data_IF_307691632419
#
_entry.id   IF_307691632419
#
_cell.length_a   1.000
_cell.length_b   1.000
_cell.length_c   1.000
_cell.angle_alpha   90.00
_cell.angle_beta   90.00
_cell.angle_gamma   90.00
#
_symmetry.space_group_name_H-M   'P 1'
#
loop_
_entity.id
_entity.type
_entity.pdbx_description
1 polymer ?
#
# COMPACT_ATOMS: atom_id res chain seq x y z
N UNK A 1 -7.66 -24.72 -22.06
CA UNK A 1 -7.96 -23.27 -21.82
C UNK A 1 -7.33 -22.64 -20.53
N UNK A 2 -5.70 -22.19 -20.69
CA UNK A 2 -5.61 -21.58 -19.68
C UNK A 2 -5.35 -19.97 -19.70
N UNK A 3 -5.09 -19.12 -18.89
CA UNK A 3 -4.58 -17.74 -18.39
C UNK A 3 -3.57 -17.83 -17.55
N UNK A 4 -2.75 -16.85 -18.26
CA UNK A 4 -2.01 -15.94 -17.83
C UNK A 4 -1.94 -14.70 -16.85
N UNK A 5 -1.90 -14.18 -15.52
CA UNK A 5 -2.37 -13.26 -14.88
C UNK A 5 -1.05 -12.54 -14.49
N UNK A 6 -0.52 -11.32 -14.45
CA UNK A 6 -0.11 -10.77 -13.87
C UNK A 6 -0.71 -9.17 -13.04
N UNK A 7 -0.30 -8.96 -11.70
CA UNK A 7 -0.88 -7.80 -10.86
C UNK A 7 0.74 -6.92 -11.44
N UNK A 8 0.28 -5.63 -11.29
CA UNK A 8 1.48 -4.28 -11.25
C UNK A 8 0.70 -3.02 -10.76
N UNK A 9 1.40 -2.32 -9.73
CA UNK A 9 0.95 -1.48 -8.87
C UNK A 9 1.70 -0.12 -9.21
N UNK A 10 1.21 0.91 -9.35
CA UNK A 10 2.14 2.29 -9.56
C UNK A 10 1.08 3.70 -8.41
N UNK A 11 1.76 3.87 -7.75
CA UNK A 11 1.22 5.55 -6.92
C UNK A 11 2.48 6.01 -7.08
N UNK A 12 1.83 7.32 -7.27
CA UNK A 12 2.35 8.40 -6.66
C UNK A 12 1.10 9.65 -6.04
N UNK A 13 1.99 10.13 -5.35
CA UNK A 13 0.80 11.13 -4.25
C UNK A 13 0.60 12.04 -5.25
N UNK A 14 -1.13 12.22 -4.89
CA UNK A 14 -1.57 13.06 -5.85
C UNK A 14 -1.52 14.65 -4.81
N UNK A 15 -1.24 15.58 -5.38
CA UNK A 15 -1.19 17.01 -4.92
C UNK A 15 -2.52 17.76 -5.47
N UNK A 16 -3.42 17.03 -5.56
CA UNK A 16 -5.12 17.62 -6.01
C UNK A 16 -5.10 18.54 -4.32
N UNK A 17 -5.62 19.94 -4.20
CA UNK A 17 -6.04 20.89 -3.49
C UNK A 17 -7.03 20.09 -2.52
N UNK A 18 -7.08 20.86 -1.06
CA UNK A 18 -8.39 20.41 -0.73
C UNK A 18 -8.68 19.47 0.46
N UNK A 19 -7.35 17.92 0.41
CA UNK A 19 -7.07 16.91 1.10
C UNK A 19 -6.74 18.04 2.53
N UNK A 20 -7.14 17.56 3.72
CA UNK A 20 -6.80 17.63 5.22
C UNK A 20 -6.86 15.77 5.85
N UNK A 21 -6.36 15.94 6.80
CA UNK A 21 -6.10 14.31 7.74
C UNK A 21 -5.95 15.36 9.34
N UNK A 22 -7.14 14.73 9.78
CA UNK A 22 -6.74 15.01 11.65
C UNK A 22 -6.61 13.95 12.16
N UNK A 23 -5.51 14.64 13.16
CA UNK A 23 -4.61 13.88 13.81
C UNK A 23 -4.16 14.68 15.50
N UNK A 24 -5.22 13.95 16.13
CA UNK A 24 -5.60 14.46 17.64
C UNK A 24 -6.20 15.98 17.25
N UNK A 25 -5.60 16.46 17.78
CA UNK A 25 -6.18 18.37 17.95
C UNK A 25 -6.21 19.05 16.72
N UNK A 26 -4.74 18.47 16.04
CA UNK A 26 -4.35 18.93 14.85
C UNK A 26 -4.85 18.46 13.48
N UNK A 27 -5.46 19.74 12.63
CA UNK A 27 -5.61 19.43 11.41
C UNK A 27 -4.19 19.49 10.27
N UNK A 28 -3.91 18.58 9.52
CA UNK A 28 -2.66 18.59 8.89
C UNK A 28 -2.98 18.92 7.21
N UNK A 29 -3.52 19.49 6.74
CA UNK A 29 -3.30 20.21 5.34
C UNK A 29 -2.37 19.95 3.99
N UNK A 30 -2.82 20.00 3.19
CA UNK A 30 -2.24 19.59 1.86
C UNK A 30 -1.19 20.70 1.86
N UNK A 31 -1.29 22.29 2.12
CA UNK A 31 -0.38 23.01 2.41
C UNK A 31 0.61 23.34 3.37
N UNK A 32 0.16 22.56 4.32
CA UNK A 32 1.43 22.45 5.54
C UNK A 32 2.39 20.97 4.62
N UNK A 33 1.66 20.10 4.17
CA UNK A 33 2.45 19.00 3.16
C UNK A 33 3.34 19.63 2.33
N UNK A 34 2.82 20.30 1.35
CA UNK A 34 3.81 21.30 0.47
C UNK A 34 4.92 22.08 1.15
N UNK A 35 4.32 23.04 2.51
CA UNK A 35 5.77 23.54 3.34
C UNK A 35 6.38 22.63 3.69
N UNK A 36 6.03 21.46 4.38
CA UNK A 36 7.37 20.31 4.86
C UNK A 36 8.15 19.83 3.80
N UNK A 37 7.68 19.40 2.09
CA UNK A 37 8.70 18.96 0.77
C UNK A 37 9.02 20.26 0.83
N UNK A 38 8.88 21.69 0.47
CA UNK A 38 9.65 22.77 -0.32
C UNK A 38 10.53 23.19 0.72
N UNK A 39 10.22 22.97 2.35
CA UNK A 39 11.64 22.98 3.18
C UNK A 39 12.99 22.51 3.61
N UNK A 40 12.35 20.62 3.05
CA UNK A 40 13.31 19.50 2.92
C UNK A 40 13.13 18.63 4.10
N UNK A 41 11.96 18.86 4.87
CA UNK A 41 11.20 18.46 5.88
C UNK A 41 10.78 16.90 5.94
N UNK A 42 10.25 17.03 4.24
CA UNK A 42 9.87 15.63 3.70
C UNK A 42 10.59 15.32 2.48
N UNK A 43 9.70 14.19 1.74
CA UNK A 43 10.43 13.91 0.42
C UNK A 43 9.18 13.01 0.03
N UNK A 44 8.74 12.94 -1.32
CA UNK A 44 8.06 12.47 -1.94
C UNK A 44 9.08 11.24 -2.54
N UNK A 45 7.70 9.79 -2.95
CA UNK A 45 7.86 8.44 -3.32
C UNK A 45 7.32 8.34 -4.04
N UNK A 46 7.78 7.81 -5.52
CA UNK A 46 6.84 7.08 -6.69
C UNK A 46 7.20 5.91 -5.82
N UNK A 47 5.89 5.13 -5.90
CA UNK A 47 5.84 3.66 -5.60
C UNK A 47 5.82 2.59 -7.12
N UNK A 48 6.11 1.59 -7.49
CA UNK A 48 5.67 0.92 -8.46
C UNK A 48 6.19 -0.26 -7.71
N UNK A 49 6.07 -1.38 -8.02
CA UNK A 49 6.08 -2.96 -8.22
C UNK A 49 5.43 -3.19 -9.43
N UNK A 50 6.12 -4.96 -9.67
CA UNK A 50 5.02 -6.08 -10.65
C UNK A 50 4.87 -7.52 -9.78
N UNK A 51 3.96 -7.99 -9.34
CA UNK A 51 3.85 -9.40 -9.12
C UNK A 51 4.70 -10.17 -10.28
N UNK A 52 4.44 -11.79 -9.51
CA UNK A 52 4.95 -12.53 -10.84
C UNK A 52 3.69 -13.00 -11.72
N UNK A 53 4.12 -13.89 -12.52
CA UNK A 53 3.10 -14.00 -13.60
C UNK A 53 2.41 -15.51 -12.87
N UNK A 54 1.09 -15.53 -12.74
CA UNK A 54 0.14 -16.64 -12.12
C UNK A 54 -0.28 -17.69 -13.70
N UNK A 55 -0.08 -18.97 -13.75
CA UNK A 55 -0.91 -19.76 -14.76
C UNK A 55 -2.05 -20.26 -14.33
N UNK A 56 -3.09 -19.96 -14.76
CA UNK A 56 -4.50 -21.02 -13.85
C UNK A 56 -4.90 -21.50 -15.30
N UNK A 57 -4.98 -22.78 -15.04
CA UNK A 57 -5.83 -23.58 -15.90
C UNK A 57 -7.12 -23.29 -15.76
N UNK A 58 -7.94 -23.36 -16.67
CA UNK A 58 -9.40 -22.72 -16.61
C UNK A 58 -10.62 -24.39 -16.54
N UNK A 59 -10.08 -25.43 -16.98
CA UNK A 59 -10.68 -26.54 -17.29
C UNK A 59 -10.85 -27.72 -16.47
N UNK A 60 -9.84 -27.59 -15.28
CA UNK A 60 -9.95 -28.42 -14.21
C UNK A 60 -11.10 -27.74 -13.08
N UNK A 61 -12.51 -28.54 -12.58
CA UNK A 61 -13.01 -27.74 -11.52
C UNK A 61 -12.75 -28.86 -9.98
N UNK A 62 -12.84 -28.36 -8.78
CA UNK A 62 -12.82 -26.93 -8.91
C UNK A 62 -10.93 -26.21 -9.21
N UNK A 63 -11.19 -25.18 -10.09
CA UNK A 63 -9.89 -24.29 -9.73
C UNK A 63 -9.15 -24.08 -8.92
N UNK A 64 -7.80 -24.61 -8.08
CA UNK A 64 -7.19 -24.20 -7.19
C UNK A 64 -6.44 -23.16 -7.70
N UNK A 65 -6.48 -22.45 -7.12
CA UNK A 65 -5.51 -21.24 -7.28
C UNK A 65 -4.57 -21.58 -6.59
N UNK A 66 -3.00 -20.99 -7.23
CA UNK A 66 -2.35 -21.42 -6.84
C UNK A 66 -2.04 -20.54 -5.58
N UNK A 67 -1.25 -21.43 -4.59
CA UNK A 67 -0.60 -20.61 -3.22
C UNK A 67 -0.24 -19.42 -3.39
N UNK A 68 0.01 -18.31 -2.74
CA UNK A 68 0.85 -16.77 -2.78
C UNK A 68 2.59 -17.59 -2.68
N UNK A 69 2.92 -16.87 -3.52
CA UNK A 69 4.86 -17.30 -3.56
C UNK A 69 5.43 -16.92 -2.48
N UNK A 70 4.64 -15.77 -1.55
CA UNK A 70 5.05 -15.37 -0.73
C UNK A 70 3.95 -15.04 0.61
N UNK A 71 3.48 -16.08 1.83
CA UNK A 71 2.42 -15.70 2.37
C UNK A 71 2.29 -14.88 3.37
N UNK A 72 2.98 -13.61 2.97
CA UNK A 72 2.82 -12.31 3.19
C UNK A 72 3.64 -12.58 5.13
N UNK A 73 3.32 -11.65 5.84
CA UNK A 73 4.16 -11.04 6.88
C UNK A 73 3.13 -12.30 7.65
N UNK A 74 4.39 -13.07 8.65
CA UNK A 74 3.99 -13.87 10.13
C UNK A 74 3.26 -13.36 10.95
N UNK A 75 2.47 -12.46 11.07
CA UNK A 75 1.59 -12.25 11.97
C UNK A 75 2.07 -11.34 13.18
N UNK A 76 3.66 -11.11 13.47
CA UNK A 76 4.55 -10.76 14.91
C UNK A 76 4.65 -9.52 14.58
N UNK A 77 3.46 -8.59 14.23
CA UNK A 77 3.76 -7.01 14.46
C UNK A 77 3.88 -6.69 15.51
N UNK A 78 4.61 -5.83 16.29
CA UNK A 78 5.18 -5.74 17.52
C UNK A 78 4.67 -3.99 17.66
N UNK A 79 4.55 -3.29 16.66
CA UNK A 79 4.29 -1.72 16.97
C UNK A 79 2.96 -2.08 17.39
N UNK A 80 3.19 -0.58 18.13
CA UNK A 80 1.38 -0.50 19.24
C UNK A 80 0.61 -0.30 18.27
N UNK A 81 -0.57 -1.25 18.26
CA UNK A 81 -1.64 -0.72 17.39
C UNK A 81 -2.80 0.40 17.91
N UNK A 82 -3.26 0.56 17.18
CA UNK A 82 -4.10 2.02 17.25
C UNK A 82 -5.00 2.44 18.80
N UNK A 83 -4.75 1.10 19.17
CA UNK A 83 -5.31 0.27 20.53
C UNK A 83 -4.29 0.84 21.89
N UNK A 84 -2.94 1.42 21.65
CA UNK A 84 -2.73 2.58 22.57
C UNK A 84 -2.15 1.91 24.00
N UNK A 85 -1.40 1.10 24.26
CA UNK A 85 -1.11 0.12 25.41
C UNK A 85 0.34 0.56 25.31
N UNK A 86 0.96 1.63 25.38
CA UNK A 86 2.46 1.65 26.42
C UNK A 86 2.28 1.52 27.48
N UNK A 87 2.68 0.54 28.33
CA UNK A 87 3.57 0.73 29.77
C UNK A 87 4.75 1.34 29.60
#
# INVERSE_FOLDING_TARGET
MSLDCQVNVWDRYNWDPGKSTPIGPTAVTDADMARLHTTGLAREFDMRGSGSVQHCDLGSAPAKLPDPADPGRDGTRTDLGRNGDAR
#
